data_IF_256297699964
#
_entry.id   IF_256297699964
#
_cell.length_a   1.000
_cell.length_b   1.000
_cell.length_c   1.000
_cell.angle_alpha   90.00
_cell.angle_beta   90.00
_cell.angle_gamma   90.00
#
_symmetry.space_group_name_H-M   'P 1'
#
loop_
_entity.id
_entity.type
_entity.pdbx_description
1 polymer ?
#
# COMPACT_ATOMS: atom_id res chain seq x y z
N UNK A 1 -0.38 -12.96 -54.25
CA UNK A 1 -1.09 -12.75 -52.63
C UNK A 1 -0.19 -13.19 -51.63
N UNK A 2 0.66 -12.03 -51.18
CA UNK A 2 1.57 -12.61 -49.75
C UNK A 2 0.97 -12.39 -48.87
N UNK A 3 0.49 -12.79 -48.29
CA UNK A 3 0.39 -12.53 -46.50
C UNK A 3 1.93 -12.21 -45.78
N UNK A 4 1.91 -11.33 -45.60
CA UNK A 4 3.09 -10.81 -44.50
C UNK A 4 3.01 -10.70 -43.11
N UNK A 5 3.38 -12.53 -42.71
CA UNK A 5 3.40 -12.64 -41.30
C UNK A 5 3.95 -11.52 -40.46
N UNK A 6 3.01 -10.76 -39.73
CA UNK A 6 3.50 -10.07 -38.74
C UNK A 6 3.72 -10.64 -37.47
N UNK A 7 5.26 -10.72 -37.39
CA UNK A 7 5.93 -11.98 -36.21
C UNK A 7 5.40 -10.82 -34.68
N UNK A 8 4.81 -10.81 -34.30
CA UNK A 8 4.27 -11.06 -32.92
C UNK A 8 5.23 -10.69 -32.30
N UNK A 9 6.48 -10.18 -31.98
CA UNK A 9 7.89 -10.21 -31.12
C UNK A 9 6.95 -10.34 -29.39
N UNK A 10 6.72 -11.39 -28.86
CA UNK A 10 6.20 -11.26 -27.30
C UNK A 10 7.16 -9.96 -26.72
N UNK A 11 6.35 -9.59 -26.05
CA UNK A 11 7.03 -8.31 -25.01
C UNK A 11 8.05 -9.00 -24.37
N UNK A 12 9.10 -8.62 -24.17
CA UNK A 12 10.57 -9.57 -24.01
C UNK A 12 10.53 -9.44 -22.27
N UNK A 13 10.16 -10.80 -21.87
CA UNK A 13 10.25 -11.46 -20.51
C UNK A 13 11.99 -10.66 -19.96
N UNK A 14 12.07 -10.74 -18.75
CA UNK A 14 12.70 -10.94 -18.04
C UNK A 14 13.67 -12.13 -18.67
N UNK A 15 14.87 -11.78 -18.31
CA UNK A 15 15.48 -13.27 -18.64
C UNK A 15 15.31 -13.89 -17.06
N UNK A 16 15.33 -15.36 -17.05
CA UNK A 16 15.35 -16.39 -16.13
C UNK A 16 16.23 -15.88 -14.74
N UNK A 17 17.34 -15.62 -15.27
CA UNK A 17 18.81 -15.89 -14.73
C UNK A 17 18.56 -14.14 -13.76
N UNK A 18 17.99 -13.35 -13.99
CA UNK A 18 17.17 -11.77 -13.58
C UNK A 18 16.35 -12.20 -12.88
N UNK A 19 15.44 -12.70 -12.87
CA UNK A 19 14.51 -13.01 -11.96
C UNK A 19 15.21 -14.00 -10.62
N UNK A 20 15.82 -14.87 -11.14
CA UNK A 20 16.38 -16.14 -10.07
C UNK A 20 17.26 -14.68 -8.62
N UNK A 21 17.97 -13.95 -9.73
CA UNK A 21 18.82 -13.34 -8.92
C UNK A 21 17.45 -12.26 -8.04
N UNK A 22 16.76 -11.86 -8.42
CA UNK A 22 15.95 -10.88 -7.75
C UNK A 22 15.25 -11.58 -6.30
N UNK A 23 14.83 -12.79 -7.04
CA UNK A 23 14.01 -13.44 -5.75
C UNK A 23 15.22 -14.23 -4.71
N UNK A 24 16.14 -14.78 -4.93
CA UNK A 24 17.51 -14.42 -4.12
C UNK A 24 17.62 -13.12 -3.16
N UNK A 25 17.91 -12.19 -3.70
CA UNK A 25 18.20 -10.92 -3.28
C UNK A 25 16.94 -10.40 -2.25
N UNK A 26 15.60 -10.89 -2.74
CA UNK A 26 14.20 -10.52 -2.12
C UNK A 26 14.48 -11.42 -0.81
N UNK A 27 14.66 -12.74 -0.76
CA UNK A 27 14.54 -13.51 -0.39
C UNK A 27 15.46 -13.65 1.14
N UNK A 28 16.82 -13.43 0.50
CA UNK A 28 17.82 -12.89 1.80
C UNK A 28 16.91 -11.41 2.47
N UNK A 29 16.61 -10.58 2.04
CA UNK A 29 16.09 -9.64 2.67
C UNK A 29 14.86 -10.02 3.67
N UNK A 30 14.06 -10.72 2.96
CA UNK A 30 12.96 -11.49 4.07
C UNK A 30 14.05 -11.81 5.62
N UNK A 31 14.55 -12.54 5.36
CA UNK A 31 15.29 -13.41 6.70
C UNK A 31 15.77 -12.33 7.32
N UNK A 32 16.46 -11.20 7.00
CA UNK A 32 16.71 -9.72 7.70
C UNK A 32 15.87 -9.59 8.74
N UNK A 33 14.85 -9.30 7.38
CA UNK A 33 13.54 -8.63 7.96
C UNK A 33 12.88 -9.46 9.24
N UNK A 34 13.21 -11.28 9.18
CA UNK A 34 12.61 -11.50 9.97
C UNK A 34 13.35 -11.95 11.33
N UNK A 35 14.73 -11.53 11.26
CA UNK A 35 15.80 -11.51 12.24
C UNK A 35 15.65 -10.42 12.83
N UNK A 36 15.37 -9.26 12.61
CA UNK A 36 14.77 -8.00 12.95
C UNK A 36 13.54 -8.19 13.68
N UNK A 37 12.62 -8.60 13.24
CA UNK A 37 11.32 -8.43 13.96
C UNK A 37 11.07 -9.34 15.05
N UNK A 38 11.97 -10.71 15.24
CA UNK A 38 12.08 -11.42 15.98
C UNK A 38 12.67 -10.57 17.33
N UNK A 39 13.82 -9.82 16.85
CA UNK A 39 14.46 -8.99 18.07
C UNK A 39 13.37 -7.69 18.85
N UNK A 40 12.80 -7.02 17.99
CA UNK A 40 11.82 -6.81 18.61
C UNK A 40 10.75 -7.07 19.43
N UNK A 41 10.18 -8.54 19.01
CA UNK A 41 9.27 -8.93 19.58
C UNK A 41 9.68 -9.78 20.99
N UNK A 42 11.48 -9.92 20.83
CA UNK A 42 11.97 -10.40 21.89
C UNK A 42 12.21 -9.15 23.12
N UNK A 43 11.85 -8.28 22.96
CA UNK A 43 12.78 -6.67 23.63
C UNK A 43 11.03 -6.49 24.10
N UNK A 44 9.97 -6.56 23.46
CA UNK A 44 8.87 -6.10 24.16
C UNK A 44 8.24 -7.29 25.09
N UNK A 45 8.97 -8.36 24.84
CA UNK A 45 8.40 -9.71 25.75
C UNK A 45 9.28 -9.59 27.18
N UNK A 46 10.37 -9.29 26.90
CA UNK A 46 11.08 -8.73 28.60
C UNK A 46 10.10 -7.53 29.05
N UNK A 47 9.91 -6.47 28.33
CA UNK A 47 9.04 -5.72 29.00
C UNK A 47 8.23 -5.84 29.09
N UNK A 48 6.79 -7.00 28.84
CA UNK A 48 5.82 -7.16 29.55
C UNK A 48 6.10 -7.62 30.99
N UNK A 49 7.16 -8.56 30.76
CA UNK A 49 7.34 -9.62 31.69
C UNK A 49 8.14 -8.99 33.18
N UNK A 50 8.70 -8.03 32.85
CA UNK A 50 9.16 -6.68 33.87
C UNK A 50 7.83 -5.49 34.25
N UNK A 51 6.84 -5.82 33.53
CA UNK A 51 5.83 -4.88 33.76
C UNK A 51 5.04 -5.37 34.88
N UNK A 52 4.86 -6.91 34.54
CA UNK A 52 4.03 -8.10 34.87
C UNK A 52 4.40 -8.21 36.66
N UNK A 53 5.95 -8.64 36.69
CA UNK A 53 6.36 -8.49 37.93
C UNK A 53 6.41 -8.12 38.48
N UNK A 54 6.36 -6.40 38.43
CA UNK A 54 6.55 -5.30 39.04
C UNK A 54 4.74 -4.95 39.77
N UNK A 55 3.73 -5.67 38.65
CA UNK A 55 2.37 -5.19 38.92
C UNK A 55 1.99 -6.27 39.87
N UNK A 56 2.85 -7.34 40.24
CA UNK A 56 2.05 -8.66 40.95
C UNK A 56 2.82 -8.18 42.42
N UNK A 57 4.03 -7.83 42.56
CA UNK A 57 4.61 -7.40 43.59
C UNK A 57 3.80 -5.97 44.86
N UNK A 58 3.23 -5.44 43.62
CA UNK A 58 2.59 -4.03 44.02
C UNK A 58 0.99 -4.55 44.78
N UNK A 59 0.24 -6.25 45.10
CA UNK A 59 -1.23 -6.24 45.05
C UNK A 59 -1.95 -5.45 44.08
N UNK A 60 -1.95 -4.16 43.12
CA UNK A 60 -2.98 -3.77 42.77
C UNK A 60 -2.93 -4.59 40.96
N UNK A 61 -3.16 -6.39 41.12
CA UNK A 61 -3.18 -6.97 39.95
C UNK A 61 -4.14 -6.64 38.86
N UNK A 62 -5.44 -6.13 38.85
CA UNK A 62 -6.20 -6.34 37.81
C UNK A 62 -6.14 -5.27 36.31
N UNK A 63 -6.54 -3.74 37.11
CA UNK A 63 -6.11 -2.67 36.13
C UNK A 63 -4.89 -2.71 35.41
N UNK A 64 -4.06 -2.95 36.11
CA UNK A 64 -2.42 -2.43 35.96
C UNK A 64 -1.86 -3.52 34.67
N UNK A 65 -2.46 -4.82 35.53
CA UNK A 65 -2.17 -6.12 33.80
C UNK A 65 -2.97 -6.05 33.18
N UNK A 66 -4.32 -5.73 32.57
CA UNK A 66 -5.02 -4.99 31.41
C UNK A 66 -4.17 -4.02 30.96
N UNK A 67 -3.52 -3.15 31.69
CA UNK A 67 -3.40 -2.05 30.82
C UNK A 67 -1.70 -2.35 30.30
N UNK A 68 -0.99 -3.14 31.04
CA UNK A 68 0.51 -3.32 30.56
C UNK A 68 0.15 -4.56 29.47
N UNK A 69 -0.87 -5.11 29.19
CA UNK A 69 -0.86 -5.94 28.49
C UNK A 69 -1.54 -4.99 27.16
N UNK A 70 -2.14 -4.25 27.24
CA UNK A 70 -2.67 -3.57 26.30
C UNK A 70 -1.58 -2.64 25.43
N UNK A 71 -0.89 -1.88 26.28
CA UNK A 71 0.29 -1.25 25.89
C UNK A 71 1.73 -2.63 25.01
N UNK A 72 1.87 -3.62 25.67
CA UNK A 72 2.71 -4.61 25.02
C UNK A 72 2.06 -4.83 23.77
N UNK A 73 1.11 -5.10 23.35
CA UNK A 73 0.14 -5.44 22.10
C UNK A 73 0.35 -4.27 21.37
N UNK A 74 0.03 -2.65 21.12
CA UNK A 74 0.14 -1.46 21.05
C UNK A 74 1.67 -1.68 20.39
N UNK A 75 2.43 -1.37 21.50
CA UNK A 75 3.87 -1.57 20.92
C UNK A 75 4.28 -2.27 19.78
N UNK A 76 3.69 -3.80 19.67
CA UNK A 76 4.23 -4.69 18.47
C UNK A 76 2.85 -4.36 17.90
N UNK A 77 1.77 -3.95 17.49
CA UNK A 77 1.75 -3.57 16.21
C UNK A 77 1.88 -2.57 15.83
N UNK A 78 2.53 -1.22 16.25
CA UNK A 78 3.33 -0.19 16.10
C UNK A 78 4.59 -0.41 15.28
N UNK A 79 5.23 -1.69 15.71
CA UNK A 79 6.71 -2.44 15.30
C UNK A 79 6.05 -2.48 14.06
N UNK A 80 5.01 -3.64 13.93
CA UNK A 80 4.97 -4.19 12.60
C UNK A 80 4.59 -2.97 11.49
N UNK A 81 3.46 -1.88 11.99
CA UNK A 81 3.36 -0.73 11.09
C UNK A 81 4.50 -0.28 10.48
N UNK A 82 5.58 -0.28 11.55
CA UNK A 82 6.84 0.44 11.07
C UNK A 82 6.98 -0.46 9.89
N UNK A 83 7.69 -1.87 9.98
CA UNK A 83 8.24 -2.69 8.86
C UNK A 83 7.14 -2.75 7.93
N UNK A 84 5.85 -2.73 7.98
CA UNK A 84 4.74 -2.76 7.04
C UNK A 84 5.09 -1.56 5.84
N UNK A 85 5.19 -0.13 6.93
CA UNK A 85 5.65 0.97 6.18
C UNK A 85 6.98 0.56 5.45
N UNK A 86 7.88 0.00 5.35
CA UNK A 86 9.20 0.29 4.67
C UNK A 86 9.20 -0.98 3.76
N UNK A 87 8.54 -2.14 4.16
CA UNK A 87 8.88 -3.18 3.26
C UNK A 87 8.77 -3.38 1.67
N UNK A 88 7.42 -2.32 1.00
CA UNK A 88 7.25 -2.36 -0.38
C UNK A 88 8.39 -1.41 -0.88
N UNK A 89 9.04 -0.62 -0.39
CA UNK A 89 10.00 0.30 -0.77
C UNK A 89 11.08 -0.54 -1.13
N UNK A 90 11.74 -0.80 -0.22
CA UNK A 90 12.94 -1.88 0.28
C UNK A 90 12.54 -3.06 -1.00
N UNK A 91 11.62 -3.92 -0.57
CA UNK A 91 11.56 -5.17 -2.30
C UNK A 91 11.28 -3.97 -3.64
N UNK A 92 11.15 -2.70 -3.92
CA UNK A 92 11.31 -2.21 -4.99
C UNK A 92 12.57 -1.85 -5.18
N UNK A 93 13.64 -1.17 -4.03
CA UNK A 93 14.85 -0.73 -4.16
C UNK A 93 15.83 -1.83 -4.58
N UNK A 94 15.38 -3.24 -3.93
CA UNK A 94 16.07 -4.27 -4.36
C UNK A 94 16.12 -4.85 -5.63
N UNK A 95 14.97 -5.54 -6.26
CA UNK A 95 14.33 -4.81 -7.47
C UNK A 95 15.18 -4.22 -8.87
N UNK A 96 14.74 -2.68 -8.27
CA UNK A 96 15.38 -1.52 -9.39
C UNK A 96 16.81 -1.45 -9.40
N UNK A 97 17.61 -1.79 -8.04
CA UNK A 97 18.86 -1.80 -7.96
C UNK A 97 20.00 -3.01 -8.99
N UNK A 98 19.13 -4.12 -9.06
CA UNK A 98 19.37 -5.42 -9.96
C UNK A 98 19.03 -4.68 -11.58
N UNK A 99 17.73 -4.93 -11.92
CA UNK A 99 17.39 -3.54 -13.21
C UNK A 99 18.80 -3.36 -13.63
N UNK A 100 18.80 -1.85 -13.44
CA UNK A 100 20.01 -1.41 -13.57
C UNK A 100 21.60 -1.82 -13.56
N UNK A 101 21.93 -2.57 -13.23
CA UNK A 101 22.97 -3.43 -12.69
C UNK A 101 23.70 -4.62 -13.88
N UNK A 102 22.07 -5.05 -13.92
CA UNK A 102 22.05 -5.95 -15.28
C UNK A 102 21.82 -5.26 -16.92
N UNK A 103 21.50 -3.67 -16.63
CA UNK A 103 21.20 -2.85 -18.05
C UNK A 103 20.09 -4.46 -18.69
N UNK A 104 18.95 -4.55 -18.14
CA UNK A 104 18.38 -5.26 -18.68
C UNK A 104 17.45 -4.62 -19.82
N UNK A 105 16.85 -5.17 -21.02
CA UNK A 105 15.89 -4.38 -21.70
C UNK A 105 14.46 -4.13 -21.49
N UNK A 106 13.86 -3.65 -22.26
CA UNK A 106 12.72 -2.82 -22.08
C UNK A 106 11.83 -4.21 -20.87
N UNK A 107 11.53 -3.39 -19.86
CA UNK A 107 10.36 -4.21 -18.56
C UNK A 107 8.99 -3.99 -19.19
N UNK A 108 8.59 -4.80 -18.79
CA UNK A 108 6.47 -4.27 -18.88
C UNK A 108 6.19 -4.13 -17.56
N UNK A 109 5.59 -3.49 -17.40
CA UNK A 109 5.28 -2.82 -16.31
C UNK A 109 4.13 -3.80 -15.16
N UNK A 110 3.81 -4.69 -15.94
CA UNK A 110 2.26 -5.60 -15.55
C UNK A 110 3.37 -6.95 -14.98
N UNK A 111 4.88 -7.13 -15.76
CA UNK A 111 5.63 -8.10 -15.22
C UNK A 111 5.82 -7.79 -13.87
N UNK A 112 6.63 -6.32 -13.24
CA UNK A 112 7.21 -6.04 -12.43
C UNK A 112 6.10 -5.57 -11.38
N UNK A 113 4.84 -5.47 -11.69
CA UNK A 113 3.72 -4.98 -10.90
C UNK A 113 3.33 -7.20 -9.90
N UNK A 114 3.47 -7.90 -11.13
CA UNK A 114 3.30 -9.19 -10.62
C UNK A 114 4.52 -9.71 -9.54
N UNK A 115 5.86 -9.52 -9.77
CA UNK A 115 7.24 -9.98 -9.63
C UNK A 115 6.89 -8.94 -7.94
N UNK A 116 6.58 -7.89 -7.72
CA UNK A 116 6.09 -7.10 -6.32
C UNK A 116 5.21 -7.78 -5.78
N UNK A 117 3.79 -8.05 -6.13
CA UNK A 117 2.77 -8.78 -5.52
C UNK A 117 3.13 -9.91 -5.02
N UNK A 118 4.29 -10.99 -5.91
CA UNK A 118 4.65 -11.98 -4.97
C UNK A 118 5.39 -12.08 -4.08
N UNK A 119 6.10 -10.83 -3.29
CA UNK A 119 6.76 -10.83 -1.94
C UNK A 119 6.41 -9.77 -1.77
N UNK A 120 5.53 -8.69 -1.65
CA UNK A 120 5.57 -7.82 -0.82
C UNK A 120 4.12 -8.28 -0.16
N UNK A 121 3.21 -8.57 -0.43
CA UNK A 121 1.99 -9.29 0.26
C UNK A 121 1.03 -10.21 -0.41
N UNK A 122 1.51 -11.74 0.58
CA UNK A 122 0.90 -12.73 0.19
C UNK A 122 0.36 -12.42 1.94
N UNK A 123 -0.89 -12.90 1.87
CA UNK A 123 -2.14 -12.30 2.66
C UNK A 123 -1.66 -13.70 4.15
N UNK A 124 -1.01 -14.55 3.48
CA UNK A 124 -0.82 -16.13 4.50
C UNK A 124 0.85 -16.31 4.57
N UNK A 125 1.56 -15.45 4.45
CA UNK A 125 3.00 -15.44 4.03
C UNK A 125 3.86 -14.30 5.43
N UNK A 126 4.25 -14.55 6.52
CA UNK A 126 5.63 -14.24 7.19
C UNK A 126 6.30 -13.53 6.48
N UNK A 127 7.03 -12.96 6.54
CA UNK A 127 6.86 -11.67 7.80
C UNK A 127 5.55 -10.49 8.25
N UNK A 128 4.91 -11.11 6.84
CA UNK A 128 3.68 -10.36 6.35
C UNK A 128 2.73 -10.72 6.68
N UNK A 129 1.78 -12.07 6.55
CA UNK A 129 0.94 -12.36 7.29
C UNK A 129 0.63 -11.71 9.03
N UNK A 130 -0.63 -11.81 9.09
CA UNK A 130 -1.64 -11.77 10.62
C UNK A 130 -0.27 -12.60 11.23
N UNK A 131 0.48 -13.44 11.15
CA UNK A 131 1.02 -14.35 12.04
C UNK A 131 2.11 -13.64 12.97
N UNK A 132 2.66 -12.52 12.99
CA UNK A 132 3.35 -11.68 14.15
C UNK A 132 2.31 -10.75 14.75
N UNK A 133 1.52 -10.55 14.56
CA UNK A 133 0.21 -9.68 14.90
C UNK A 133 -0.94 -10.71 15.36
N UNK A 134 -0.39 -12.04 15.62
CA UNK A 134 -1.25 -12.94 15.85
C UNK A 134 -2.12 -13.00 16.82
N UNK A 135 -2.97 -13.30 17.42
CA UNK A 135 -3.81 -12.83 18.70
C UNK A 135 -3.08 -14.84 19.43
N UNK A 136 -3.70 -15.81 18.68
CA UNK A 136 -3.18 -16.62 19.39
C UNK A 136 -1.95 -16.22 20.08
N UNK A 137 -0.52 -16.10 18.79
CA UNK A 137 0.83 -16.40 19.70
C UNK A 137 1.05 -15.53 20.98
N UNK A 138 0.26 -14.15 20.94
CA UNK A 138 0.11 -13.03 21.98
C UNK A 138 -0.10 -13.95 23.38
N UNK A 139 -1.77 -14.29 22.90
CA UNK A 139 -2.37 -15.12 24.36
C UNK A 139 -1.76 -16.57 24.74
N UNK A 140 -0.78 -17.10 23.86
CA UNK A 140 0.16 -17.40 24.30
C UNK A 140 1.69 -17.41 25.07
N UNK A 141 2.26 -16.50 24.75
CA UNK A 141 2.97 -15.40 25.20
C UNK A 141 2.54 -15.07 27.11
N UNK A 142 1.21 -14.38 26.55
CA UNK A 142 0.51 -13.83 28.04
C UNK A 142 0.44 -15.12 29.24
N UNK A 143 -0.15 -16.06 28.49
CA UNK A 143 -0.59 -17.40 29.46
C UNK A 143 0.94 -17.66 29.85
N UNK A 144 1.88 -17.89 29.00
CA UNK A 144 3.41 -18.29 29.69
C UNK A 144 3.54 -17.37 30.77
N UNK A 145 3.56 -16.32 30.93
CA UNK A 145 4.03 -15.13 31.54
C UNK A 145 3.16 -15.17 33.28
N UNK A 146 1.71 -15.42 33.02
CA UNK A 146 1.02 -15.38 33.87
C UNK A 146 0.66 -16.40 35.10
N UNK A 147 0.94 -17.76 33.88
CA UNK A 147 0.65 -18.99 34.62
C UNK A 147 1.03 -19.23 35.60
N UNK A 148 2.56 -19.06 36.67
CA UNK A 148 2.66 -19.50 37.83
C UNK A 148 2.65 -18.36 38.79
N UNK A 149 2.10 -17.55 38.31
CA UNK A 149 0.84 -16.85 39.34
C UNK A 149 -0.20 -17.35 39.68
N UNK A 150 -1.11 -18.16 39.65
CA UNK A 150 -2.09 -18.40 39.46
C UNK A 150 -3.10 -18.42 38.61
N UNK A 151 -3.00 -17.12 37.81
CA UNK A 151 -4.14 -16.37 37.08
C UNK A 151 -4.47 -17.20 35.79
N UNK A 152 -5.86 -17.04 35.90
CA UNK A 152 -6.47 -17.40 34.90
C UNK A 152 -6.68 -15.98 33.31
N UNK A 153 -5.66 -16.47 32.40
CA UNK A 153 -4.96 -15.44 31.04
C UNK A 153 -6.69 -14.59 30.30
N UNK A 154 -8.07 -15.65 30.39
CA UNK A 154 -8.91 -15.96 30.17
C UNK A 154 -9.61 -14.21 30.12
N UNK A 155 -9.49 -14.15 32.23
CA UNK A 155 -10.72 -13.26 32.57
C UNK A 155 -9.68 -12.08 32.23
N UNK A 156 -8.21 -11.67 31.27
CA UNK A 156 -7.61 -10.33 31.17
C UNK A 156 -7.53 -10.24 29.93
N UNK A 157 -7.75 -11.18 28.87
CA UNK A 157 -7.55 -11.24 27.69
C UNK A 157 -8.88 -10.97 27.30
N UNK A 158 -10.07 -10.41 27.48
CA UNK A 158 -11.44 -10.08 27.83
C UNK A 158 -11.76 -8.82 26.32
N UNK A 159 -12.79 -8.22 26.10
CA UNK A 159 -13.56 -7.58 24.75
C UNK A 159 -12.35 -6.74 24.24
N UNK A 160 -11.69 -6.26 25.10
CA UNK A 160 -10.44 -4.93 24.62
C UNK A 160 -9.63 -5.43 23.51
N UNK A 161 -9.10 -6.93 23.98
CA UNK A 161 -8.11 -7.78 23.05
C UNK A 161 -8.67 -7.63 21.53
N UNK A 162 -10.12 -8.20 21.64
CA UNK A 162 -10.56 -8.70 20.64
C UNK A 162 -10.61 -7.76 19.42
N UNK A 163 -11.16 -6.24 20.24
CA UNK A 163 -10.71 -4.95 19.43
C UNK A 163 -9.53 -4.18 19.06
N UNK A 164 -8.86 -4.46 19.81
CA UNK A 164 -7.29 -4.30 19.97
C UNK A 164 -6.59 -5.45 18.41
N UNK A 165 -6.92 -6.50 18.08
CA UNK A 165 -6.66 -7.25 17.20
C UNK A 165 -6.84 -6.99 16.09
N UNK A 166 -8.68 -6.45 15.86
CA UNK A 166 -9.36 -5.96 14.90
C UNK A 166 -8.50 -4.99 14.49
N UNK A 167 -8.48 -3.69 15.17
CA UNK A 167 -7.77 -2.76 15.08
C UNK A 167 -6.30 -2.50 14.31
N UNK A 168 -5.58 -3.67 15.07
CA UNK A 168 -4.17 -3.51 14.29
C UNK A 168 -3.30 -4.41 13.13
N UNK A 169 -4.75 -5.52 12.79
CA UNK A 169 -4.95 -6.38 11.34
C UNK A 169 -5.23 -5.06 10.53
N UNK A 170 -6.70 -4.51 10.74
CA UNK A 170 -6.89 -3.67 10.05
C UNK A 170 -6.12 -2.36 9.77
N UNK A 171 -5.61 -2.13 10.17
CA UNK A 171 -4.52 -0.95 10.26
C UNK A 171 -3.49 -1.36 9.36
N UNK A 172 -2.39 -2.47 9.80
CA UNK A 172 -1.82 -3.11 8.77
C UNK A 172 -2.15 -3.21 7.57
N UNK A 173 -3.16 -3.46 7.14
CA UNK A 173 -3.62 -4.45 5.44
C UNK A 173 -3.91 -3.07 4.66
N UNK A 174 -4.34 -2.04 6.26
CA UNK A 174 -4.67 -0.67 5.05
C UNK A 174 -3.65 0.17 4.63
N UNK A 175 -2.66 -0.39 5.55
CA UNK A 175 -0.81 0.63 5.59
C UNK A 175 -0.24 -0.08 3.96
N UNK A 176 -0.45 -1.39 4.12
CA UNK A 176 0.21 -2.66 2.98
C UNK A 176 -0.42 -2.45 1.74
N UNK A 177 -1.48 -1.82 1.76
CA UNK A 177 -2.03 -1.70 0.33
C UNK A 177 -1.87 0.19 0.17
N UNK A 178 -1.81 1.29 0.80
CA UNK A 178 -1.55 2.08 0.24
C UNK A 178 -0.09 2.69 0.45
N UNK A 179 0.71 1.76 0.71
CA UNK A 179 2.26 1.76 0.52
C UNK A 179 2.36 1.11 -0.68
N UNK A 180 2.00 -0.03 -0.92
CA UNK A 180 2.15 -1.02 -2.29
C UNK A 180 1.41 -0.14 -3.20
N UNK A 181 0.56 0.50 -3.30
CA UNK A 181 0.19 2.07 -4.28
C UNK A 181 1.24 2.96 -4.20
N UNK A 182 2.03 3.39 -3.88
CA UNK A 182 3.13 4.12 -3.72
C UNK A 182 4.22 3.33 -4.71
N UNK A 183 4.10 2.40 -4.32
CA UNK A 183 5.58 1.32 -5.49
C UNK A 183 5.13 1.30 -6.78
N UNK A 184 3.60 1.05 -6.95
CA UNK A 184 2.89 1.20 -8.33
C UNK A 184 3.47 2.06 -9.43
N UNK A 185 3.04 3.66 -8.59
CA UNK A 185 3.60 4.84 -9.29
C UNK A 185 4.99 4.60 -9.45
N UNK A 186 6.25 3.94 -8.57
CA UNK A 186 7.30 4.00 -8.98
C UNK A 186 7.69 2.94 -9.99
N UNK A 187 7.29 1.76 -10.23
CA UNK A 187 7.30 1.39 -11.39
C UNK A 187 7.24 1.54 -12.29
N UNK A 188 5.94 2.37 -12.47
CA UNK A 188 5.48 3.75 -13.76
C UNK A 188 6.41 4.39 -14.07
N UNK A 189 6.87 5.41 -13.25
CA UNK A 189 7.91 6.05 -13.41
C UNK A 189 9.23 5.49 -14.09
N UNK A 190 9.25 4.34 -13.78
CA UNK A 190 10.87 3.74 -13.81
C UNK A 190 10.67 3.05 -15.55
N UNK A 191 9.52 2.62 -15.41
CA UNK A 191 9.53 2.17 -16.90
C UNK A 191 9.00 3.15 -18.17
N UNK A 192 8.86 4.39 -17.73
CA UNK A 192 8.68 5.18 -18.49
C UNK A 192 10.24 5.88 -18.47
N UNK A 193 11.02 6.15 -17.73
CA UNK A 193 12.07 6.80 -17.60
C UNK A 193 12.74 5.82 -18.59
N UNK A 194 12.83 4.49 -18.56
CA UNK A 194 13.64 3.45 -19.09
C UNK A 194 13.23 3.85 -20.61
N UNK A 195 12.05 3.77 -21.12
CA UNK A 195 11.70 4.05 -22.87
C UNK A 195 12.21 5.60 -23.17
N UNK A 196 12.26 6.50 -22.77
CA UNK A 196 13.16 7.69 -22.98
C UNK A 196 14.25 7.68 -23.65
N UNK A 197 15.36 6.61 -22.79
CA UNK A 197 16.54 6.69 -23.13
C UNK A 197 17.07 5.84 -24.48
N UNK A 198 15.76 5.27 -24.72
CA UNK A 198 16.59 5.13 -26.09
C UNK A 198 15.97 5.62 -27.46
N UNK A 199 16.98 6.35 -27.67
CA UNK A 199 17.16 7.55 -29.16
C UNK A 199 16.00 7.09 -29.84
N UNK A 200 15.34 7.88 -30.24
CA UNK A 200 14.28 7.83 -30.79
C UNK A 200 15.06 7.22 -32.42
N UNK A 201 14.84 5.82 -32.87
CA UNK A 201 14.79 5.32 -33.92
C UNK A 201 13.89 6.04 -34.39
N UNK A 202 13.75 6.70 -35.98
CA UNK A 202 12.87 6.62 -36.69
C UNK A 202 12.20 5.90 -37.10
N UNK A 203 11.41 5.50 -36.43
CA UNK A 203 10.31 4.63 -36.48
C UNK A 203 8.44 5.41 -36.08
N UNK A 204 8.22 5.67 -36.62
CA UNK A 204 6.52 5.97 -36.91
C UNK A 204 5.77 5.86 -36.23
N UNK A 205 5.89 6.63 -34.60
CA UNK A 205 4.71 7.62 -34.25
C UNK A 205 3.53 6.95 -33.90
N UNK A 206 3.45 5.77 -33.43
CA UNK A 206 1.96 5.62 -33.00
C UNK A 206 1.63 5.03 -31.10
N UNK A 207 3.12 4.20 -30.41
CA UNK A 207 2.84 4.21 -29.27
C UNK A 207 2.76 5.59 -28.25
N UNK A 208 3.55 6.21 -28.40
CA UNK A 208 3.92 7.32 -27.72
C UNK A 208 2.55 8.69 -27.97
N UNK A 209 1.68 8.47 -28.91
CA UNK A 209 0.65 9.03 -29.17
C UNK A 209 -0.65 8.30 -27.88
N UNK A 210 -0.76 7.53 -28.01
CA UNK A 210 -1.27 6.74 -26.79
C UNK A 210 -1.38 6.50 -25.31
N UNK A 211 -0.17 6.98 -24.93
CA UNK A 211 0.20 7.05 -23.27
C UNK A 211 -0.17 8.18 -23.39
N UNK A 212 0.24 9.20 -24.32
CA UNK A 212 -0.01 11.16 -24.04
C UNK A 212 -1.88 11.05 -24.35
N UNK A 213 -2.36 10.21 -24.68
CA UNK A 213 -3.81 9.94 -25.06
C UNK A 213 -4.51 9.74 -23.62
N UNK A 214 -4.40 8.44 -23.05
CA UNK A 214 -4.62 7.70 -22.04
C UNK A 214 -4.32 9.00 -20.66
N UNK A 215 -3.07 9.65 -20.88
CA UNK A 215 -2.93 10.44 -19.62
C UNK A 215 -3.79 11.96 -19.46
N UNK A 216 -4.33 12.53 -20.60
CA UNK A 216 -5.09 13.72 -21.29
C UNK A 216 -6.23 13.09 -21.03
N UNK A 217 -6.91 11.70 -20.82
CA UNK A 217 -8.15 11.05 -20.75
C UNK A 217 -8.62 11.70 -19.31
N UNK A 218 -7.19 10.94 -18.25
CA UNK A 218 -7.86 10.70 -16.97
C UNK A 218 -7.73 12.05 -16.50
N UNK A 219 -6.78 13.00 -16.48
CA UNK A 219 -6.76 14.77 -16.42
C UNK A 219 -8.18 14.97 -16.81
N UNK A 220 -9.00 14.66 -17.70
CA UNK A 220 -10.15 15.30 -18.41
C UNK A 220 -11.00 14.74 -17.74
N UNK A 221 -11.12 13.81 -17.15
CA UNK A 221 -12.15 12.97 -16.09
C UNK A 221 -11.85 13.51 -14.90
N UNK A 222 -11.05 13.62 -14.25
CA UNK A 222 -10.49 13.95 -13.29
C UNK A 222 -11.28 15.80 -12.85
N UNK A 223 -10.95 16.78 -14.45
CA UNK A 223 -11.23 17.75 -14.36
C UNK A 223 -13.00 17.96 -14.07
N UNK A 224 -13.73 16.61 -14.89
CA UNK A 224 -14.91 16.79 -14.74
C UNK A 224 -16.08 16.40 -13.36
N UNK A 225 -14.92 15.41 -13.01
CA UNK A 225 -15.07 15.67 -11.23
C UNK A 225 -15.25 16.39 -10.59
N UNK A 226 -14.12 17.10 -10.62
CA UNK A 226 -14.23 18.57 -9.17
C UNK A 226 -15.34 19.20 -9.64
N UNK A 227 -15.92 19.62 -11.28
CA UNK A 227 -17.29 19.92 -11.68
C UNK A 227 -18.29 19.90 -10.83
N UNK A 228 -18.88 17.94 -11.26
CA UNK A 228 -19.71 17.67 -10.44
C UNK A 228 -20.14 17.46 -9.05
N UNK A 229 -19.04 17.68 -8.47
CA UNK A 229 -18.54 17.62 -7.00
C UNK A 229 -19.32 19.59 -6.10
N UNK A 230 -18.75 20.07 -7.67
CA UNK A 230 -19.09 21.63 -7.12
C UNK A 230 -20.48 22.27 -7.20
N UNK A 231 -21.30 21.58 -8.81
CA UNK A 231 -22.37 21.38 -9.13
C UNK A 231 -23.59 20.88 -8.07
N UNK A 232 -22.79 19.80 -7.51
CA UNK A 232 -24.07 19.50 -6.12
C UNK A 232 -23.95 20.25 -4.76
N UNK A 233 -22.84 20.76 -4.43
CA UNK A 233 -22.52 21.69 -3.21
C UNK A 233 -23.51 23.15 -3.79
N UNK A 234 -23.20 23.07 -4.89
CA UNK A 234 -23.79 24.44 -5.33
C UNK A 234 -25.64 24.75 -5.31
N UNK A 235 -26.03 23.36 -6.10
CA UNK A 235 -27.64 23.03 -6.55
C UNK A 235 -27.58 23.38 -4.70
N UNK A 236 -27.20 22.37 -3.77
CA UNK A 236 -27.94 22.54 -2.67
C UNK A 236 -27.42 23.66 -1.89
N UNK A 237 -27.63 24.56 -1.95
CA UNK A 237 -26.86 25.65 -1.34
C UNK A 237 -27.94 26.99 -1.93
N UNK A 238 -28.21 26.80 -3.32
CA UNK A 238 -29.31 27.62 -3.92
C UNK A 238 -30.08 26.85 -4.94
N UNK A 239 -31.16 26.66 -4.26
CA UNK A 239 -32.04 25.63 -4.85
C UNK A 239 -33.02 26.62 -5.61
N UNK A 240 -32.78 26.38 -6.52
CA UNK A 240 -34.11 27.30 -7.85
C UNK A 240 -32.79 28.02 -8.87
N UNK A 241 -31.69 28.25 -8.52
CA UNK A 241 -30.67 28.36 -9.61
C UNK A 241 -31.43 27.60 -11.21
N UNK A 242 -30.42 28.42 -12.27
CA UNK A 242 -30.42 27.67 -13.38
C UNK A 242 -28.90 27.29 -13.36
N UNK A 243 -29.12 26.12 -14.39
CA UNK A 243 -27.99 25.24 -14.33
C UNK A 243 -26.38 26.43 -15.49
N UNK A 244 -27.47 27.50 -16.09
CA UNK A 244 -26.11 27.99 -16.85
C UNK A 244 -25.70 29.01 -15.48
N UNK A 245 -26.40 29.53 -15.02
CA UNK A 245 -25.83 29.99 -13.37
C UNK A 245 -25.04 29.53 -12.62
N UNK A 246 -25.23 28.02 -12.10
CA UNK A 246 -23.84 27.40 -11.60
C UNK A 246 -23.28 27.28 -12.00
N UNK A 247 -23.03 27.08 -13.55
CA UNK A 247 -21.58 26.83 -14.46
C UNK A 247 -20.97 27.93 -14.72
N UNK A 248 -21.66 29.24 -15.04
CA UNK A 248 -20.89 30.89 -14.48
C UNK A 248 -19.93 30.92 -13.41
N UNK A 249 -20.80 30.36 -11.90
CA UNK A 249 -19.97 30.04 -10.72
C UNK A 249 -18.67 29.49 -10.57
N UNK A 250 -18.71 28.11 -11.08
CA UNK A 250 -17.76 27.18 -11.57
C UNK A 250 -16.75 27.93 -12.17
N UNK A 251 -17.00 28.92 -13.19
CA UNK A 251 -15.84 29.01 -14.19
C UNK A 251 -15.18 30.36 -13.65
N UNK A 252 -15.99 30.96 -12.72
CA UNK A 252 -15.16 31.95 -11.69
C UNK A 252 -14.10 31.31 -10.82
N UNK A 253 -14.16 29.93 -10.36
CA UNK A 253 -13.39 29.50 -9.39
C UNK A 253 -12.09 28.78 -10.24
N UNK A 254 -10.82 28.54 -9.72
CA UNK A 254 -9.86 28.21 -10.18
C UNK A 254 -9.88 26.97 -10.95
N UNK A 255 -11.37 25.98 -10.58
CA UNK A 255 -11.20 24.96 -10.88
C UNK A 255 -12.21 24.80 -12.52
N UNK A 256 -12.55 26.16 -12.69
CA UNK A 256 -12.85 26.32 -13.82
C UNK A 256 -12.68 27.51 -14.83
N UNK A 257 -11.68 27.74 -14.54
CA UNK A 257 -10.82 28.89 -15.13
C UNK A 257 -10.19 28.78 -16.64
N UNK A 258 -10.37 29.74 -17.47
CA UNK A 258 -9.87 29.45 -18.98
C UNK A 258 -11.14 28.45 -19.64
N UNK A 259 -11.88 28.05 -18.72
CA UNK A 259 -12.94 27.02 -19.31
C UNK A 259 -13.98 27.72 -20.36
N UNK A 260 -15.18 27.84 -21.28
CA UNK A 260 -15.98 28.12 -21.76
C UNK A 260 -17.16 27.82 -20.85
N UNK A 261 -17.73 28.73 -20.19
CA UNK A 261 -19.50 27.85 -19.64
C UNK A 261 -20.10 27.17 -20.28
N UNK A 262 -20.39 26.84 -21.40
CA UNK A 262 -20.82 26.05 -22.42
C UNK A 262 -20.47 24.47 -21.63
N UNK A 263 -19.06 24.47 -21.85
CA UNK A 263 -18.31 23.27 -21.57
C UNK A 263 -18.99 22.59 -19.92
N UNK A 264 -18.49 23.41 -19.33
CA UNK A 264 -18.46 23.43 -17.52
C UNK A 264 -20.39 22.87 -17.40
N UNK A 265 -21.12 23.33 -18.04
CA UNK A 265 -22.56 23.07 -17.73
C UNK A 265 -22.67 21.64 -18.95
N UNK A 266 -22.22 21.58 -19.79
CA UNK A 266 -22.18 20.03 -20.19
C UNK A 266 -21.89 18.97 -19.71
N UNK A 267 -21.03 19.33 -19.26
CA UNK A 267 -19.86 18.23 -18.42
C UNK A 267 -20.09 17.83 -16.84
N UNK A 268 -20.84 19.18 -16.19
CA UNK A 268 -21.19 19.22 -15.10
C UNK A 268 -22.24 18.04 -14.42
N UNK A 269 -23.02 17.74 -15.30
CA UNK A 269 -23.96 16.89 -14.73
C UNK A 269 -23.68 15.34 -15.17
N UNK A 270 -24.32 14.54 -14.17
CA UNK A 270 -24.02 13.02 -14.94
C UNK A 270 -25.09 12.56 -15.86
N UNK A 271 -24.97 12.52 -16.59
CA UNK A 271 -25.55 11.63 -17.99
C UNK A 271 -25.93 10.32 -17.46
N UNK A 272 -26.59 10.42 -16.82
CA UNK A 272 -27.62 8.63 -16.67
C UNK A 272 -27.22 7.58 -17.94
#
# INVERSE_FOLDING_TARGET
MGKNGANNVSPSKLSKEVLTLIDSKIRFLRKEELIRWWSVCSIADNKLREKLVRGFNDGELKWKISKALESAYDERVDSALAITKEWPDRVWQAISSTLERVKSGPVDCQELESLIDSYVWKVNQCPYSFDYVNPDRFKEVVFQLILPYGLDARSYLGGWFNLAITRGQGGIVSLARRERAKVSILITEFVLARQQVVPPVACKNNAASTIRREARKLETQAKHERWQKKYKELKKKTPGRTDTWIADQIRKMEIGKDIANGTIRKNMKITK
#
